data_IF_974079321671
#
_entry.id   IF_974079321671
#
_cell.length_a   1.000
_cell.length_b   1.000
_cell.length_c   1.000
_cell.angle_alpha   90.00
_cell.angle_beta   90.00
_cell.angle_gamma   90.00
#
_symmetry.space_group_name_H-M   'P 1'
#
loop_
_entity.id
_entity.type
_entity.pdbx_description
1 polymer ?
#
# COMPACT_ATOMS: atom_id res chain seq x y z
N UNK A 1 30.98 -0.78 -11.60
CA UNK A 1 32.45 -0.22 -11.19
C UNK A 1 32.27 1.31 -10.60
N UNK A 2 31.38 1.90 -10.81
CA UNK A 2 31.02 3.26 -9.83
C UNK A 2 30.82 3.25 -9.10
N UNK A 3 29.91 2.37 -8.16
CA UNK A 3 29.50 2.26 -6.91
C UNK A 3 31.20 1.83 -6.23
N UNK A 4 31.84 1.26 -6.09
CA UNK A 4 33.11 1.14 -5.01
C UNK A 4 34.20 2.11 -5.31
N UNK A 5 34.25 2.98 -6.48
CA UNK A 5 34.49 4.57 -6.26
C UNK A 5 34.08 5.56 -5.72
N UNK A 6 33.01 5.84 -5.44
CA UNK A 6 32.20 6.78 -4.73
C UNK A 6 32.34 6.43 -3.26
N UNK A 7 32.38 4.82 -2.94
CA UNK A 7 32.54 4.67 -1.14
C UNK A 7 34.00 5.31 -0.79
N UNK A 8 35.17 5.35 -1.44
CA UNK A 8 36.69 5.60 -1.39
C UNK A 8 36.28 7.19 -1.36
N UNK A 9 35.77 7.82 -2.24
CA UNK A 9 35.71 9.34 -2.31
C UNK A 9 34.56 9.73 -0.78
N UNK A 10 33.91 9.18 -0.70
CA UNK A 10 32.95 9.40 0.20
C UNK A 10 33.70 9.38 1.69
N UNK A 11 34.91 8.38 1.95
CA UNK A 11 35.77 8.29 3.18
C UNK A 11 36.82 9.66 2.89
N UNK A 12 37.13 9.57 2.16
CA UNK A 12 38.49 11.08 1.37
C UNK A 12 38.12 12.00 1.65
N UNK A 13 36.23 12.18 1.34
CA UNK A 13 35.83 13.87 1.89
C UNK A 13 35.01 13.44 3.30
N UNK A 14 35.27 12.51 4.40
CA UNK A 14 34.72 12.63 5.76
C UNK A 14 33.35 12.55 5.11
N UNK A 15 32.99 12.24 4.34
CA UNK A 15 30.98 12.07 4.05
C UNK A 15 31.07 13.42 3.20
N UNK A 16 31.73 14.72 3.31
CA UNK A 16 30.91 15.38 2.82
C UNK A 16 30.39 15.62 1.32
N UNK A 17 30.74 14.46 0.33
CA UNK A 17 30.61 14.30 -0.75
C UNK A 17 29.32 13.45 -1.01
N UNK A 18 28.92 13.15 0.17
CA UNK A 18 27.35 12.12 0.34
C UNK A 18 25.77 12.74 -0.10
N UNK A 19 25.73 13.98 -0.12
CA UNK A 19 24.71 14.94 -0.24
C UNK A 19 24.48 14.77 -1.82
N UNK A 20 25.80 14.71 -2.96
CA UNK A 20 25.96 15.14 -4.15
C UNK A 20 25.47 14.02 -4.50
N UNK A 21 26.17 13.08 -4.18
CA UNK A 21 25.89 11.07 -4.60
C UNK A 21 24.58 11.28 -4.42
N UNK A 22 23.94 11.01 -3.41
CA UNK A 22 22.17 10.88 -2.75
C UNK A 22 21.87 11.27 -4.30
N UNK A 23 21.42 12.95 -4.27
CA UNK A 23 20.84 13.76 -5.06
C UNK A 23 20.70 13.50 -6.39
N UNK A 24 21.94 12.68 -6.92
CA UNK A 24 22.16 12.42 -8.53
C UNK A 24 21.47 10.66 -8.76
N UNK A 25 21.74 10.23 -7.63
CA UNK A 25 21.61 9.19 -7.65
C UNK A 25 19.50 8.34 -7.57
N UNK A 26 19.05 9.55 -6.64
CA UNK A 26 17.38 9.64 -6.50
C UNK A 26 16.69 10.54 -8.24
N UNK A 27 17.82 11.87 -9.03
CA UNK A 27 17.63 12.01 -9.80
C UNK A 27 17.66 10.78 -11.04
N UNK A 28 18.71 10.04 -10.73
CA UNK A 28 18.29 9.49 -11.97
C UNK A 28 17.59 7.70 -11.51
N UNK A 29 17.39 7.49 -10.40
CA UNK A 29 16.51 6.43 -10.40
C UNK A 29 14.72 7.41 -10.72
N UNK A 30 14.21 8.25 -10.07
CA UNK A 30 13.37 8.66 -9.81
C UNK A 30 13.13 9.47 -11.37
N UNK A 31 13.79 10.04 -12.38
CA UNK A 31 13.30 10.57 -13.78
C UNK A 31 13.56 9.60 -14.52
N UNK A 32 13.39 8.24 -14.35
CA UNK A 32 13.69 6.73 -14.94
C UNK A 32 12.46 6.22 -14.30
N UNK A 33 11.66 6.65 -13.20
CA UNK A 33 10.32 5.34 -12.98
C UNK A 33 9.28 6.21 -13.67
N UNK A 34 8.09 5.84 -14.39
CA UNK A 34 6.63 6.19 -14.54
C UNK A 34 5.65 5.32 -13.44
N UNK A 35 4.34 6.04 -13.48
CA UNK A 35 3.28 5.42 -12.81
C UNK A 35 2.36 5.92 -13.86
N UNK A 36 1.90 4.36 -14.70
CA UNK A 36 1.40 4.86 -16.06
C UNK A 36 1.93 5.46 -17.19
N UNK A 37 1.69 7.00 -17.55
CA UNK A 37 1.79 7.55 -18.57
C UNK A 37 2.58 8.88 -17.99
N UNK A 38 2.58 8.77 -16.50
CA UNK A 38 2.98 10.02 -16.07
C UNK A 38 4.30 10.11 -15.53
N UNK A 39 5.35 10.19 -16.06
CA UNK A 39 6.65 10.33 -15.60
C UNK A 39 6.98 10.94 -14.14
N UNK A 40 7.85 10.40 -13.24
CA UNK A 40 8.55 11.24 -11.97
C UNK A 40 9.07 11.71 -12.80
N UNK A 41 9.46 13.21 -12.26
CA UNK A 41 10.40 14.09 -12.38
C UNK A 41 10.78 14.42 -10.48
N UNK A 42 12.54 14.67 -10.94
CA UNK A 42 13.35 15.04 -9.51
C UNK A 42 13.93 16.81 -9.94
N UNK A 43 13.30 17.34 -8.96
CA UNK A 43 13.69 18.33 -8.97
C UNK A 43 14.81 19.39 -8.06
N UNK A 44 15.03 18.23 -7.26
CA UNK A 44 15.97 18.39 -6.17
C UNK A 44 17.42 18.62 -6.23
N UNK A 45 17.92 20.08 -5.77
CA UNK A 45 19.00 20.43 -6.30
C UNK A 45 19.91 20.17 -4.53
N UNK A 46 21.36 20.02 -4.65
CA UNK A 46 22.26 19.16 -3.63
C UNK A 46 22.33 20.29 -2.46
N UNK A 47 22.36 21.87 -3.19
CA UNK A 47 22.53 22.69 -2.05
C UNK A 47 21.46 23.09 -1.11
N UNK A 48 20.10 22.59 -2.01
CA UNK A 48 18.94 22.88 -0.69
C UNK A 48 19.45 21.59 0.01
N UNK A 49 19.68 20.37 -0.11
CA UNK A 49 20.04 19.49 0.64
C UNK A 49 20.86 19.57 1.98
N UNK A 50 21.98 19.91 1.25
CA UNK A 50 22.90 20.30 2.66
C UNK A 50 22.76 21.38 3.38
N UNK A 51 21.55 22.59 3.10
CA UNK A 51 21.17 23.25 4.44
C UNK A 51 20.59 22.81 5.50
N UNK A 52 19.86 21.39 5.12
CA UNK A 52 19.38 20.51 5.50
C UNK A 52 20.28 19.29 6.95
N UNK A 53 21.52 19.16 5.94
CA UNK A 53 22.16 18.01 6.30
C UNK A 53 23.10 18.71 6.83
N UNK A 54 23.93 19.73 6.57
CA UNK A 54 25.03 20.42 7.48
C UNK A 54 24.73 20.68 9.00
N UNK A 55 23.85 20.89 9.54
CA UNK A 55 23.25 20.94 11.43
C UNK A 55 23.65 19.67 11.87
N UNK A 56 23.17 18.51 11.13
CA UNK A 56 23.32 17.37 11.79
C UNK A 56 24.98 16.91 11.72
N UNK A 57 25.29 16.84 10.84
CA UNK A 57 26.96 16.71 10.51
C UNK A 57 28.08 17.15 11.71
N UNK A 58 27.51 18.88 11.70
CA UNK A 58 28.18 19.13 12.43
C UNK A 58 27.77 18.94 13.93
N UNK A 59 26.40 18.70 14.74
CA UNK A 59 26.01 18.13 15.45
C UNK A 59 27.38 16.48 15.62
N UNK A 60 26.92 15.98 14.86
CA UNK A 60 27.80 14.60 14.80
C UNK A 60 28.68 14.80 14.97
N UNK A 61 29.70 15.31 14.14
CA UNK A 61 31.07 15.58 14.01
C UNK A 61 31.75 16.39 15.95
N UNK A 62 31.02 17.31 16.53
CA UNK A 62 31.08 17.78 17.82
C UNK A 62 31.00 16.69 18.61
N UNK A 63 29.67 15.79 18.67
CA UNK A 63 29.39 14.41 19.83
C UNK A 63 30.50 13.60 19.37
N UNK A 64 31.21 13.09 18.23
CA UNK A 64 32.62 12.36 18.22
C UNK A 64 33.34 13.05 18.67
N UNK A 65 33.71 13.64 19.03
CA UNK A 65 35.28 15.09 19.07
C UNK A 65 34.79 15.21 20.66
N UNK A 66 33.54 15.53 21.30
CA UNK A 66 33.44 15.72 22.53
C UNK A 66 33.41 14.31 23.45
N UNK A 67 32.82 13.11 23.08
CA UNK A 67 32.92 11.83 22.96
C UNK A 67 34.62 11.08 23.23
N UNK A 68 35.34 11.49 22.53
CA UNK A 68 36.47 11.17 22.17
C UNK A 68 37.59 12.22 23.36
N UNK A 69 37.09 12.83 23.60
CA UNK A 69 37.64 13.72 24.74
C UNK A 69 37.34 13.43 26.20
N UNK A 70 35.79 13.04 26.66
CA UNK A 70 35.38 12.77 27.63
C UNK A 70 35.87 11.73 27.97
N UNK A 71 35.66 10.71 27.41
CA UNK A 71 35.64 8.81 27.63
C UNK A 71 36.95 8.88 28.35
N UNK A 72 38.53 9.27 28.06
CA UNK A 72 39.45 8.98 28.83
C UNK A 72 39.57 9.92 30.47
N UNK A 73 38.81 10.80 30.23
CA UNK A 73 38.77 11.98 32.21
C UNK A 73 37.55 10.79 32.76
N UNK A 74 36.65 10.10 31.70
CA UNK A 74 35.74 9.71 33.00
C UNK A 74 36.08 8.24 33.32
N UNK A 75 37.08 7.74 32.40
CA UNK A 75 38.02 6.30 32.69
C UNK A 75 38.95 7.04 33.58
N UNK A 76 39.48 7.68 33.98
CA UNK A 76 40.56 7.96 34.74
C UNK A 76 39.71 8.19 36.26
N UNK A 77 38.79 8.79 36.08
CA UNK A 77 38.21 9.59 37.13
C UNK A 77 37.61 8.43 37.80
N UNK A 78 37.45 6.90 37.34
CA UNK A 78 36.63 5.93 37.79
C UNK A 78 35.45 6.08 38.18
N UNK A 79 34.66 7.29 37.75
CA UNK A 79 33.54 7.84 38.09
C UNK A 79 32.39 7.25 37.43
N UNK A 80 32.11 6.33 36.71
CA UNK A 80 31.10 5.98 36.04
C UNK A 80 31.35 4.16 35.53
N UNK A 81 29.52 3.94 35.45
CA UNK A 81 29.77 2.36 35.03
C UNK A 81 29.60 2.66 33.57
N UNK A 82 31.04 1.53 33.60
CA UNK A 82 31.10 1.78 31.85
C UNK A 82 30.18 1.32 31.06
N UNK A 83 28.89 1.01 31.30
CA UNK A 83 28.11 0.73 30.27
C UNK A 83 26.63 2.21 29.94
N UNK A 84 27.43 3.38 30.83
CA UNK A 84 26.16 4.27 30.74
C UNK A 84 26.86 5.02 29.29
N UNK A 85 28.19 4.84 29.37
CA UNK A 85 28.97 6.07 28.32
C UNK A 85 27.84 5.51 26.92
N UNK A 86 28.53 4.43 26.39
CA UNK A 86 27.83 3.48 25.04
C UNK A 86 26.91 3.87 25.02
N UNK A 87 25.94 3.47 25.66
CA UNK A 87 24.40 3.53 25.86
C UNK A 87 23.66 4.52 25.70
N UNK A 88 24.48 5.91 26.09
CA UNK A 88 24.02 7.62 25.94
C UNK A 88 24.62 7.71 24.35
N UNK A 89 26.02 6.91 24.24
CA UNK A 89 26.49 7.60 23.14
C UNK A 89 25.32 6.89 21.59
N UNK A 90 24.85 5.49 21.52
CA UNK A 90 24.29 4.89 21.29
C UNK A 90 22.95 5.88 21.03
N UNK A 91 22.33 6.20 22.24
CA UNK A 91 21.15 6.96 21.93
C UNK A 91 21.14 8.21 21.51
N UNK A 92 22.41 9.17 21.26
CA UNK A 92 22.79 10.45 20.84
C UNK A 92 22.39 10.44 19.44
N UNK A 93 23.39 8.91 19.07
CA UNK A 93 23.78 8.43 17.51
C UNK A 93 22.02 8.07 16.67
N UNK A 94 21.10 7.74 17.63
CA UNK A 94 19.93 7.53 17.36
C UNK A 94 19.08 8.36 16.63
N UNK A 95 19.17 9.44 17.77
CA UNK A 95 18.59 10.91 17.86
C UNK A 95 18.71 11.53 16.46
N UNK A 96 20.12 11.72 16.27
CA UNK A 96 21.07 12.73 15.26
C UNK A 96 20.29 12.32 13.59
N UNK A 97 20.31 10.53 13.61
CA UNK A 97 20.06 9.79 12.71
C UNK A 97 18.74 10.25 12.03
N UNK A 98 18.01 9.77 12.99
CA UNK A 98 16.88 9.90 13.00
C UNK A 98 16.07 11.60 12.17
N UNK A 99 16.20 12.74 13.03
CA UNK A 99 16.48 14.05 12.31
C UNK A 99 16.93 14.31 10.89
N UNK A 100 18.24 13.15 10.60
CA UNK A 100 18.79 13.44 9.63
C UNK A 100 18.06 12.83 8.26
N UNK A 101 17.34 11.57 8.68
CA UNK A 101 16.53 10.77 8.02
C UNK A 101 15.13 11.62 7.99
N UNK A 102 14.65 12.11 9.05
CA UNK A 102 13.39 12.82 8.70
C UNK A 102 13.60 13.94 7.58
N UNK A 103 14.18 14.72 7.45
CA UNK A 103 14.96 15.69 6.33
C UNK A 103 15.50 15.50 5.23
N UNK A 104 16.08 13.77 5.03
CA UNK A 104 16.17 13.30 4.02
C UNK A 104 14.77 12.98 3.87
N UNK A 105 14.14 11.66 4.17
CA UNK A 105 13.04 11.93 3.37
C UNK A 105 11.96 13.07 2.98
N UNK A 106 11.85 14.35 4.19
CA UNK A 106 11.35 15.34 3.50
C UNK A 106 11.52 15.84 2.25
N UNK A 107 12.93 16.33 1.90
CA UNK A 107 13.49 16.67 0.72
C UNK A 107 12.93 15.95 -0.62
N UNK A 108 13.07 14.44 -0.73
CA UNK A 108 12.82 13.74 -1.47
C UNK A 108 11.58 13.92 -1.42
N UNK A 109 10.59 14.40 -0.72
CA UNK A 109 9.21 14.07 -1.17
C UNK A 109 8.77 15.63 -1.36
N UNK A 110 9.22 16.31 -1.47
CA UNK A 110 8.85 17.67 -2.03
C UNK A 110 9.85 18.25 -3.13
N UNK A 111 10.46 17.51 -3.48
CA UNK A 111 11.41 17.39 -4.49
C UNK A 111 11.24 16.37 -5.85
N UNK A 112 10.30 15.66 -5.40
CA UNK A 112 9.15 14.83 -6.50
C UNK A 112 8.06 15.47 -6.50
N UNK A 113 8.01 15.08 -8.00
CA UNK A 113 6.32 15.67 -8.91
C UNK A 113 6.26 14.35 -10.21
N UNK A 114 4.56 14.70 -9.94
CA UNK A 114 4.59 12.94 -10.97
C UNK A 114 3.73 14.19 -12.16
N UNK A 115 4.70 14.21 -13.23
CA UNK A 115 4.46 15.02 -14.13
C UNK A 115 4.09 16.27 -13.99
N UNK A 116 3.66 17.30 -14.54
CA UNK A 116 3.76 18.74 -13.91
C UNK A 116 2.94 19.36 -12.99
N UNK A 117 1.39 17.94 -12.99
CA UNK A 117 0.42 18.25 -12.00
C UNK A 117 0.39 18.32 -10.23
N UNK A 118 1.31 17.15 -9.97
CA UNK A 118 0.96 16.41 -9.14
C UNK A 118 2.62 16.36 -7.96
N UNK A 119 2.30 17.38 -6.72
CA UNK A 119 3.86 17.43 -6.16
C UNK A 119 3.56 16.74 -5.09
N UNK A 120 4.55 15.68 -4.42
CA UNK A 120 4.35 14.80 -3.09
C UNK A 120 4.80 15.90 -2.27
N UNK A 121 3.83 15.83 -0.99
CA UNK A 121 4.44 16.34 0.06
C UNK A 121 4.57 15.69 1.34
N UNK A 122 5.11 15.53 2.41
CA UNK A 122 5.33 14.83 3.17
C UNK A 122 5.61 15.23 4.60
N UNK A 123 4.99 14.86 5.70
CA UNK A 123 5.11 14.93 7.35
C UNK A 123 5.86 14.27 7.79
N UNK A 124 7.50 14.17 8.62
CA UNK A 124 7.50 12.74 9.00
C UNK A 124 7.45 13.05 10.48
N UNK A 125 6.66 12.74 11.54
CA UNK A 125 6.90 13.03 12.93
C UNK A 125 8.24 12.07 13.02
N UNK A 126 8.95 12.91 13.80
CA UNK A 126 10.69 12.69 14.47
C UNK A 126 10.11 11.10 14.96
N UNK A 127 9.57 11.53 16.21
CA UNK A 127 9.46 10.34 16.95
C UNK A 127 8.98 9.12 16.36
N UNK A 128 7.89 8.93 15.98
CA UNK A 128 7.16 7.77 15.13
C UNK A 128 8.94 7.24 14.35
N UNK A 129 9.66 7.91 13.21
CA UNK A 129 10.94 7.52 12.71
C UNK A 129 12.24 6.96 13.33
N UNK A 130 12.33 7.74 14.74
CA UNK A 130 13.43 7.44 15.71
C UNK A 130 12.65 5.91 16.07
N UNK A 131 11.39 5.25 16.47
CA UNK A 131 10.51 4.90 17.09
C UNK A 131 11.41 3.32 15.91
N UNK A 132 11.04 3.81 14.90
CA UNK A 132 11.00 2.92 13.48
C UNK A 132 12.35 2.35 13.34
N UNK A 133 13.33 3.43 13.30
CA UNK A 133 14.44 2.95 13.33
C UNK A 133 15.08 2.37 14.94
N UNK A 134 14.73 2.08 15.54
CA UNK A 134 14.91 1.78 16.80
C UNK A 134 14.54 0.18 16.48
N UNK A 135 13.36 0.18 16.48
CA UNK A 135 12.55 -0.99 16.55
C UNK A 135 12.86 -1.93 15.23
N UNK A 136 13.51 -0.91 13.80
CA UNK A 136 14.38 -2.13 12.50
C UNK A 136 15.39 -2.70 12.84
N UNK A 137 16.17 -1.79 13.52
CA UNK A 137 17.51 -1.76 14.30
C UNK A 137 17.71 -3.30 15.02
N UNK A 138 16.82 -3.53 16.00
CA UNK A 138 16.42 -5.01 16.67
C UNK A 138 16.70 -6.14 15.89
N UNK A 139 15.92 -6.38 15.47
CA UNK A 139 15.88 -7.51 14.38
C UNK A 139 16.51 -7.48 13.61
N UNK A 140 17.11 -6.63 12.58
CA UNK A 140 18.54 -6.55 12.53
C UNK A 140 20.05 -6.95 13.03
N UNK A 141 20.04 -6.14 14.08
CA UNK A 141 21.17 -6.57 15.22
C UNK A 141 20.81 -8.60 15.71
N UNK A 142 19.76 -8.79 16.07
CA UNK A 142 19.76 -10.07 16.29
C UNK A 142 19.51 -11.23 15.07
N UNK A 143 19.19 -10.82 14.30
CA UNK A 143 19.54 -11.38 12.88
C UNK A 143 20.95 -11.39 12.19
N UNK A 144 21.61 -10.63 12.55
CA UNK A 144 23.03 -10.57 12.16
C UNK A 144 22.90 -9.97 10.25
N UNK A 145 21.86 -9.17 10.33
CA UNK A 145 21.55 -8.41 8.82
C UNK A 145 20.30 -9.15 7.81
N UNK A 146 19.59 -10.33 8.09
CA UNK A 146 18.78 -10.73 7.52
C UNK A 146 17.66 -10.28 7.41
N UNK A 147 17.26 -9.75 8.80
CA UNK A 147 16.27 -8.34 9.28
C UNK A 147 15.97 -7.37 7.95
N UNK A 148 16.85 -7.28 7.82
CA UNK A 148 17.01 -5.88 6.04
C UNK A 148 15.74 -5.80 5.31
N UNK A 149 15.06 -6.80 4.67
CA UNK A 149 14.52 -6.84 3.65
C UNK A 149 13.47 -6.65 4.56
N UNK A 150 12.60 -7.13 5.53
CA UNK A 150 11.46 -6.66 6.96
C UNK A 150 11.35 -4.84 7.01
N UNK A 151 12.85 -4.89 7.48
CA UNK A 151 13.03 -3.19 8.48
C UNK A 151 12.61 -2.80 7.19
N UNK A 152 13.08 -2.85 5.43
CA UNK A 152 12.67 -1.72 4.43
C UNK A 152 11.29 -2.12 4.56
N UNK A 153 10.60 -3.18 4.19
CA UNK A 153 8.93 -3.07 4.19
C UNK A 153 8.29 -2.32 4.79
N UNK A 154 8.99 -2.32 6.52
CA UNK A 154 8.31 -1.34 7.14
C UNK A 154 8.57 0.00 7.32
N UNK A 155 9.66 0.12 6.66
CA UNK A 155 10.16 1.82 6.12
C UNK A 155 9.37 2.05 5.01
N UNK A 156 9.06 1.23 3.92
CA UNK A 156 8.35 1.35 2.99
C UNK A 156 6.90 2.19 3.23
N UNK A 157 6.12 1.37 4.25
CA UNK A 157 4.69 1.77 4.51
C UNK A 157 4.81 2.79 5.29
N UNK A 158 5.79 3.08 6.52
CA UNK A 158 5.99 4.60 7.03
C UNK A 158 5.87 5.43 6.55
N UNK A 159 6.73 5.74 4.92
CA UNK A 159 6.86 6.64 3.92
C UNK A 159 5.80 6.78 3.48
N UNK A 160 4.77 5.69 3.06
CA UNK A 160 3.63 6.07 2.32
C UNK A 160 2.35 6.30 3.13
N UNK A 161 2.68 5.92 4.01
CA UNK A 161 1.44 6.45 5.06
C UNK A 161 1.86 7.80 5.77
N UNK A 162 3.12 8.54 5.46
CA UNK A 162 2.87 10.06 5.86
C UNK A 162 3.19 11.17 4.38
N UNK A 163 3.83 10.27 3.46
CA UNK A 163 3.28 11.19 2.22
C UNK A 163 2.13 11.00 1.67
N UNK A 164 1.85 12.49 1.23
CA UNK A 164 0.42 12.99 0.50
C UNK A 164 0.74 14.08 -0.73
N UNK A 165 -0.47 13.74 -1.51
CA UNK A 165 -0.34 14.31 -2.83
C UNK A 165 -0.74 15.33 -2.70
N UNK A 166 -0.50 16.52 -3.44
CA UNK A 166 -0.64 17.97 -2.95
C UNK A 166 -1.35 18.04 -4.45
N UNK A 167 -2.59 17.71 -5.05
CA UNK A 167 -3.43 17.90 -6.23
C UNK A 167 -4.15 17.58 -5.73
N UNK A 168 -5.60 17.44 -7.00
CA UNK A 168 -6.64 16.56 -7.21
C UNK A 168 -6.32 15.98 -8.43
N UNK A 169 -5.49 15.03 -8.15
CA UNK A 169 -5.24 13.92 -9.12
C UNK A 169 -6.67 13.53 -10.43
N UNK A 170 -6.64 14.11 -11.46
CA UNK A 170 -7.81 13.64 -12.31
C UNK A 170 -7.46 11.97 -12.43
N UNK A 171 -8.25 11.26 -11.85
CA UNK A 171 -7.57 9.95 -12.21
C UNK A 171 -8.75 9.64 -13.19
N UNK A 172 -9.52 9.81 -13.76
CA UNK A 172 -10.24 9.43 -14.99
C UNK A 172 -9.41 9.91 -16.26
N UNK A 173 -8.12 11.15 -16.12
CA UNK A 173 -7.46 10.95 -17.20
C UNK A 173 -6.37 10.12 -17.30
N UNK A 174 -5.82 9.23 -16.24
CA UNK A 174 -4.81 8.47 -15.37
C UNK A 174 -5.54 7.14 -16.04
N UNK A 175 -7.00 6.58 -15.82
CA UNK A 175 -7.41 5.55 -16.36
C UNK A 175 -7.52 5.24 -17.45
N UNK A 176 -8.04 6.31 -18.70
CA UNK A 176 -7.95 6.44 -20.33
C UNK A 176 -6.64 6.10 -20.59
N UNK A 177 -5.08 6.72 -19.99
CA UNK A 177 -4.39 6.90 -21.02
C UNK A 177 -3.62 5.14 -19.96
N UNK A 178 -3.98 4.33 -19.06
CA UNK A 178 -3.57 3.26 -18.80
C UNK A 178 -4.18 2.03 -19.63
N UNK A 179 -5.69 2.15 -20.10
CA UNK A 179 -6.42 1.36 -21.04
C UNK A 179 -6.20 1.49 -22.50
N UNK A 180 -5.39 2.63 -22.75
CA UNK A 180 -5.10 3.19 -24.59
C UNK A 180 -3.53 2.40 -24.77
N UNK A 181 -3.05 1.51 -23.76
CA UNK A 181 -1.83 0.84 -24.22
C UNK A 181 -2.26 -0.82 -24.61
N UNK A 182 -1.66 -1.06 -25.81
CA UNK A 182 -1.97 -1.66 -26.46
C UNK A 182 -1.16 -3.28 -25.69
N UNK A 183 0.03 -2.97 -24.89
CA UNK A 183 0.56 -3.77 -24.02
C UNK A 183 -0.35 -4.22 -22.47
N UNK A 184 -1.06 -3.26 -22.46
CA UNK A 184 -1.87 -3.34 -20.94
C UNK A 184 -2.89 -4.60 -21.00
N UNK A 185 -3.78 -4.45 -22.10
CA UNK A 185 -5.24 -5.35 -22.64
C UNK A 185 -3.98 -6.89 -22.49
N UNK A 186 -2.87 -6.92 -22.77
CA UNK A 186 -1.92 -8.48 -23.26
C UNK A 186 -1.46 -9.70 -21.41
N UNK A 187 -1.31 -8.30 -20.73
CA UNK A 187 -1.08 -8.51 -19.13
C UNK A 187 -3.17 -8.67 -18.54
N UNK A 188 -3.38 -7.73 -18.56
CA UNK A 188 -4.71 -7.94 -17.98
C UNK A 188 -5.78 -9.07 -18.46
N UNK A 189 -5.41 -9.58 -19.85
CA UNK A 189 -6.43 -10.78 -20.20
C UNK A 189 -5.60 -12.04 -20.28
N UNK A 190 -4.43 -12.39 -19.29
CA UNK A 190 -3.49 -12.99 -18.39
C UNK A 190 -3.42 -13.30 -17.04
N UNK A 191 -4.88 -12.25 -16.33
CA UNK A 191 -4.78 -12.80 -15.45
C UNK A 191 -4.13 -12.31 -14.48
N UNK A 192 -2.68 -11.35 -14.77
CA UNK A 192 -1.27 -11.29 -14.00
C UNK A 192 -1.27 -10.04 -13.35
N UNK A 193 -2.21 -9.33 -13.43
CA UNK A 193 -2.47 -7.84 -12.70
C UNK A 193 -4.37 -7.66 -12.14
N UNK A 194 -4.36 -7.91 -11.29
CA UNK A 194 -5.65 -7.57 -10.74
C UNK A 194 -5.61 -6.17 -9.58
N UNK A 195 -6.27 -5.37 -10.09
CA UNK A 195 -6.47 -4.22 -9.09
C UNK A 195 -7.42 -4.14 -8.46
N UNK A 196 -7.26 -4.21 -7.07
CA UNK A 196 -8.20 -4.40 -6.27
C UNK A 196 -7.93 -2.75 -5.12
N UNK A 197 -8.58 -1.89 -5.47
CA UNK A 197 -9.32 -0.92 -4.37
C UNK A 197 -9.77 -0.12 -5.16
N UNK A 198 -11.55 0.02 -5.51
CA UNK A 198 -12.09 0.99 -6.26
C UNK A 198 -13.00 1.81 -5.36
N UNK A 199 -13.25 1.63 -3.88
CA UNK A 199 -14.16 1.87 -2.86
C UNK A 199 -13.53 3.86 -2.02
N UNK A 200 -12.78 4.27 -3.23
CA UNK A 200 -12.95 5.71 -2.91
C UNK A 200 -13.83 6.84 -3.25
N UNK A 201 -15.11 6.13 -3.77
CA UNK A 201 -16.22 7.06 -4.39
C UNK A 201 -17.52 6.77 -4.05
N UNK A 202 -17.57 7.64 -2.93
CA UNK A 202 -19.28 7.56 -2.34
C UNK A 202 -19.38 8.42 -3.70
N UNK A 203 -20.69 7.85 -4.48
CA UNK A 203 -21.74 8.85 -4.99
C UNK A 203 -22.76 8.24 -4.34
N UNK A 204 -23.66 8.60 -4.18
CA UNK A 204 -25.14 8.50 -3.81
C UNK A 204 -25.89 7.04 -4.44
N UNK A 205 -25.06 6.00 -4.32
CA UNK A 205 -25.66 4.80 -4.91
C UNK A 205 -26.34 4.02 -3.79
N UNK A 206 -27.87 3.73 -4.37
CA UNK A 206 -28.58 2.83 -3.45
C UNK A 206 -28.05 1.48 -3.34
N UNK A 207 -27.63 1.74 -2.23
CA UNK A 207 -26.94 0.17 -1.98
C UNK A 207 -28.25 -0.78 -0.81
N UNK A 208 -28.76 -1.46 -1.90
CA UNK A 208 -29.81 -2.31 -0.91
C UNK A 208 -28.56 -3.57 -0.37
N UNK A 209 -27.96 -3.37 0.66
CA UNK A 209 -27.15 -4.03 0.98
C UNK A 209 -28.08 -5.48 2.20
N UNK A 210 -27.78 -6.82 1.66
CA UNK A 210 -28.23 -7.39 2.80
C UNK A 210 -27.62 -8.60 3.22
N UNK A 211 -27.65 -9.40 3.76
CA UNK A 211 -26.53 -10.63 4.47
C UNK A 211 -26.73 -12.14 3.52
N UNK A 212 -25.71 -12.44 2.97
CA UNK A 212 -26.17 -13.74 1.93
C UNK A 212 -24.72 -14.97 2.61
N UNK A 213 -24.46 -15.31 1.86
CA UNK A 213 -23.18 -16.61 2.24
C UNK A 213 -22.93 -16.78 0.71
N UNK A 214 -21.22 -16.72 0.60
CA UNK A 214 -20.71 -17.34 -0.71
C UNK A 214 -20.28 -18.30 -0.32
N UNK A 215 -20.27 -19.36 -1.23
CA UNK A 215 -19.17 -20.91 -1.32
C UNK A 215 -18.55 -20.69 -2.89
N UNK A 216 -17.02 -20.73 -2.73
CA UNK A 216 -16.28 -20.60 -3.77
C UNK A 216 -16.03 -21.70 -5.08
N UNK A 217 -16.77 -22.61 -4.27
CA UNK A 217 -16.97 -24.10 -5.57
C UNK A 217 -15.66 -25.30 -4.83
N UNK A 218 -14.70 -24.48 -4.15
CA UNK A 218 -13.70 -25.14 -4.35
C UNK A 218 -13.24 -25.68 -2.88
N UNK A 219 -13.32 -24.93 -1.52
CA UNK A 219 -12.96 -24.84 -0.38
C UNK A 219 -14.93 -25.12 0.15
N UNK A 220 -15.30 -26.18 0.66
CA UNK A 220 -16.53 -26.30 1.47
C UNK A 220 -17.31 -25.19 1.96
N UNK A 221 -15.91 -24.24 2.58
CA UNK A 221 -16.43 -23.26 3.09
C UNK A 221 -17.38 -22.25 3.03
N UNK A 222 -18.37 -21.81 4.08
CA UNK A 222 -19.31 -20.86 3.87
C UNK A 222 -18.94 -19.28 4.15
N UNK A 223 -18.34 -18.14 3.37
CA UNK A 223 -18.12 -16.80 4.11
C UNK A 223 -19.54 -15.84 3.81
N UNK A 224 -19.48 -15.51 5.01
CA UNK A 224 -20.58 -14.15 5.33
C UNK A 224 -20.49 -13.44 4.12
N UNK A 225 -21.31 -12.77 3.36
CA UNK A 225 -20.83 -11.73 2.65
C UNK A 225 -21.91 -10.75 2.82
N UNK A 226 -21.85 -9.29 2.67
CA UNK A 226 -22.87 -8.41 1.95
C UNK A 226 -22.87 -8.61 0.56
N UNK A 227 -24.31 -8.52 0.45
CA UNK A 227 -24.69 -8.37 -1.59
C UNK A 227 -24.69 -7.17 -1.53
N UNK A 228 -24.54 -6.43 -2.22
CA UNK A 228 -24.85 -5.08 -3.21
C UNK A 228 -25.05 -5.41 -4.12
N UNK A 229 -25.80 -4.49 -4.64
CA UNK A 229 -26.02 -4.25 -6.20
C UNK A 229 -25.86 -2.85 -7.14
N UNK A 230 -25.09 -3.05 -7.84
CA UNK A 230 -23.88 -2.18 -8.19
C UNK A 230 -23.67 -1.70 -9.91
N UNK A 231 -24.51 -0.86 -10.42
CA UNK A 231 -24.69 -0.36 -11.60
C UNK A 231 -25.39 -1.68 -12.46
N UNK A 232 -26.56 -2.03 -11.80
CA UNK A 232 -27.07 -3.02 -12.12
C UNK A 232 -26.45 -4.36 -12.06
N UNK A 233 -25.45 -4.66 -11.44
CA UNK A 233 -24.60 -5.74 -11.21
C UNK A 233 -24.84 -6.26 -9.81
N UNK A 234 -24.97 -7.94 -9.43
CA UNK A 234 -24.55 -8.26 -8.10
C UNK A 234 -23.12 -8.12 -7.82
N UNK A 235 -23.04 -7.48 -6.66
CA UNK A 235 -21.61 -7.83 -5.97
C UNK A 235 -21.69 -7.88 -4.69
N UNK A 236 -20.29 -8.97 -4.34
CA UNK A 236 -20.57 -9.54 -2.95
C UNK A 236 -19.29 -9.37 -2.01
N UNK A 237 -19.55 -8.54 -1.15
CA UNK A 237 -18.56 -8.38 -0.44
C UNK A 237 -18.19 -8.95 0.98
N UNK A 238 -16.90 -9.60 1.52
CA UNK A 238 -16.86 -9.74 2.56
C UNK A 238 -16.12 -9.81 3.71
N UNK A 239 -15.91 -10.09 4.61
CA UNK A 239 -15.15 -9.24 5.89
C UNK A 239 -14.32 -8.22 5.31
N UNK A 240 -14.93 -7.18 6.14
CA UNK A 240 -13.58 -5.89 5.62
C UNK A 240 -13.95 -4.82 3.94
N UNK A 241 -15.26 -5.13 3.62
CA UNK A 241 -15.66 -4.81 2.50
C UNK A 241 -14.93 -4.67 1.42
N UNK A 242 -14.10 -5.87 1.13
CA UNK A 242 -13.54 -6.31 0.01
C UNK A 242 -14.29 -6.98 -1.07
N UNK A 243 -13.97 -6.36 -2.23
CA UNK A 243 -15.18 -7.16 -3.22
C UNK A 243 -14.51 -8.64 -3.52
N UNK A 244 -14.90 -9.64 -3.27
CA UNK A 244 -15.01 -11.13 -3.59
C UNK A 244 -15.03 -11.70 -4.88
N UNK A 245 -16.30 -11.00 -5.49
CA UNK A 245 -17.13 -11.52 -7.00
C UNK A 245 -17.48 -10.13 -7.90
N UNK A 246 -17.77 -9.83 -8.77
CA UNK A 246 -18.26 -9.23 -9.49
C UNK A 246 -18.84 -10.20 -10.82
N UNK A 247 -20.12 -10.36 -10.66
CA UNK A 247 -20.65 -11.44 -11.61
C UNK A 247 -21.47 -10.59 -12.63
N UNK A 248 -20.97 -11.27 -14.00
CA UNK A 248 -22.23 -10.22 -15.11
C UNK A 248 -23.59 -10.83 -14.88
N UNK A 249 -24.31 -10.14 -15.46
CA UNK A 249 -25.68 -10.60 -15.87
C UNK A 249 -25.86 -11.64 -16.33
N UNK A 250 -25.40 -11.78 -17.59
CA UNK A 250 -25.11 -13.12 -18.57
C UNK A 250 -24.56 -14.17 -18.11
N UNK A 251 -23.77 -14.17 -17.00
CA UNK A 251 -23.10 -15.20 -16.23
C UNK A 251 -24.56 -15.91 -15.19
N UNK A 252 -25.03 -15.08 -14.69
CA UNK A 252 -25.94 -15.29 -13.58
C UNK A 252 -27.15 -16.61 -13.89
N UNK A 253 -27.11 -17.45 -13.24
CA UNK A 253 -27.99 -18.39 -13.31
C UNK A 253 -28.42 -18.84 -11.88
N UNK A 254 -29.87 -18.89 -12.00
CA UNK A 254 -30.46 -19.37 -10.43
C UNK A 254 -30.28 -20.93 -10.44
N UNK A 255 -30.31 -21.78 -9.22
CA UNK A 255 -29.88 -22.88 -9.05
C UNK A 255 -31.22 -23.42 -7.63
N UNK A 256 -32.14 -24.35 -7.98
CA UNK A 256 -33.27 -24.63 -7.46
C UNK A 256 -32.20 -25.38 -5.53
N UNK A 257 -32.53 -24.20 -4.98
CA UNK A 257 -32.43 -24.66 -3.61
C UNK A 257 -33.15 -25.59 -3.03
N UNK A 258 -32.35 -26.13 -1.65
CA UNK A 258 -33.54 -27.45 -0.99
C UNK A 258 -34.35 -27.10 -0.13
N UNK A 259 -34.49 -25.80 0.12
CA UNK A 259 -35.51 -24.95 1.00
C UNK A 259 -36.30 -24.11 0.40
N UNK A 260 -37.89 -24.40 0.82
CA UNK A 260 -38.93 -23.66 0.98
C UNK A 260 -39.28 -21.96 0.40
N UNK A 261 -38.37 -21.71 -0.85
CA UNK A 261 -38.57 -20.65 -1.63
C UNK A 261 -37.92 -19.41 -1.51
N UNK A 262 -37.59 -19.89 0.27
CA UNK A 262 -36.97 -17.88 0.37
C UNK A 262 -35.77 -18.11 0.13
N UNK A 263 -35.23 -18.57 -0.03
CA UNK A 263 -33.37 -18.75 -0.15
C UNK A 263 -33.38 -18.19 -1.85
N UNK A 264 -32.44 -17.81 -2.03
CA UNK A 264 -31.51 -17.55 -3.99
C UNK A 264 -30.99 -17.62 -3.51
N UNK A 265 -30.40 -18.86 -4.54
CA UNK A 265 -29.17 -19.39 -5.09
C UNK A 265 -29.17 -19.14 -6.29
N UNK A 266 -27.92 -18.01 -6.21
CA UNK A 266 -27.35 -17.64 -7.82
C UNK A 266 -25.87 -18.69 -7.91
N UNK A 267 -25.78 -18.91 -9.06
CA UNK A 267 -24.45 -19.64 -9.48
C UNK A 267 -23.85 -18.66 -10.52
N UNK A 268 -22.65 -19.22 -11.06
CA UNK A 268 -21.87 -18.41 -12.16
C UNK A 268 -21.59 -19.10 -13.03
N UNK A 269 -21.82 -18.92 -14.77
CA UNK A 269 -21.70 -19.70 -15.43
C UNK A 269 -20.37 -20.06 -15.86
N UNK A 270 -18.98 -19.52 -15.00
CA UNK A 270 -17.71 -19.32 -16.19
C UNK A 270 -16.99 -20.21 -14.49
N UNK A 271 -17.96 -20.41 -13.21
CA UNK A 271 -17.57 -21.11 -11.89
C UNK A 271 -19.08 -22.05 -11.59
N UNK A 272 -19.48 -22.74 -11.95
CA UNK A 272 -20.69 -23.93 -11.52
C UNK A 272 -20.36 -24.00 -10.20
N UNK A 273 -19.42 -24.37 -9.53
CA UNK A 273 -19.52 -24.65 -8.19
C UNK A 273 -19.70 -23.66 -6.94
N UNK A 274 -19.24 -22.47 -7.50
CA UNK A 274 -19.50 -21.06 -6.93
C UNK A 274 -20.86 -20.83 -6.63
N UNK A 275 -21.17 -20.66 -5.66
CA UNK A 275 -22.53 -19.99 -5.39
C UNK A 275 -23.04 -19.37 -4.04
N UNK A 276 -24.25 -17.87 -4.38
CA UNK A 276 -23.84 -17.42 -3.70
C UNK A 276 -25.91 -17.20 -3.13
N UNK A 277 -25.62 -17.55 -1.82
CA UNK A 277 -26.93 -18.05 -0.92
C UNK A 277 -27.55 -16.57 -0.78
N UNK A 278 -28.35 -16.17 -0.85
CA UNK A 278 -29.28 -15.09 -0.28
C UNK A 278 -30.46 -15.21 0.60
N UNK A 279 -30.24 -15.38 1.88
CA UNK A 279 -31.01 -15.49 2.71
C UNK A 279 -32.09 -14.01 3.14
N UNK A 280 -31.80 -13.25 2.70
CA UNK A 280 -32.65 -11.64 3.18
C UNK A 280 -34.08 -11.62 2.28
N UNK A 281 -34.43 -11.97 2.54
CA UNK A 281 -36.27 -11.32 1.93
C UNK A 281 -36.59 -10.09 0.82
N UNK A 282 -35.72 -9.27 1.75
CA UNK A 282 -35.79 -7.94 1.13
C UNK A 282 -34.83 -7.86 0.07
N UNK A 283 -33.57 -7.74 0.06
CA UNK A 283 -32.91 -8.08 -0.98
C UNK A 283 -32.92 -9.08 -2.09
N UNK A 284 -33.84 -10.23 -1.85
CA UNK A 284 -34.06 -11.36 -3.02
C UNK A 284 -35.00 -10.69 -4.19
N UNK A 285 -36.50 -10.31 -3.12
CA UNK A 285 -37.45 -9.42 -3.96
C UNK A 285 -36.70 -8.78 -4.92
N UNK A 286 -35.43 -7.58 -3.92
CA UNK A 286 -34.96 -6.45 -4.73
C UNK A 286 -34.45 -6.84 -6.02
N UNK A 287 -33.54 -7.96 -6.05
CA UNK A 287 -33.02 -8.41 -7.10
C UNK A 287 -34.08 -9.37 -8.53
N UNK A 288 -35.48 -9.60 -8.00
CA UNK A 288 -36.55 -10.29 -8.72
C UNK A 288 -36.70 -9.18 -9.25
N UNK A 289 -37.03 -8.05 -8.89
CA UNK A 289 -37.45 -6.46 -9.74
C UNK A 289 -36.85 -6.15 -10.65
N UNK A 290 -35.57 -6.33 -10.08
CA UNK A 290 -34.07 -5.49 -10.94
C UNK A 290 -33.63 -6.80 -12.45
N UNK A 291 -33.93 -7.92 -12.24
CA UNK A 291 -34.11 -9.37 -12.60
C UNK A 291 -34.61 -9.93 -13.12
N UNK A 292 -35.63 -9.51 -13.70
CA UNK A 292 -36.97 -10.84 -14.01
C UNK A 292 -36.58 -12.04 -14.40
N UNK A 293 -35.95 -12.34 -15.11
CA UNK A 293 -35.12 -13.49 -15.42
C UNK A 293 -35.08 -14.16 -14.19
N UNK A 294 -34.51 -13.75 -13.22
CA UNK A 294 -34.12 -14.89 -11.57
C UNK A 294 -36.19 -15.01 -11.31
N UNK A 295 -36.93 -14.62 -11.44
CA UNK A 295 -38.62 -14.72 -11.19
C UNK A 295 -38.90 -15.72 -11.92
N UNK A 296 -38.40 -16.75 -12.76
CA UNK A 296 -39.23 -17.67 -13.52
C UNK A 296 -39.19 -18.76 -11.90
N UNK A 297 -40.60 -19.09 -12.46
CA UNK A 297 -41.24 -20.45 -10.86
C UNK A 297 -40.67 -21.40 -11.54
N UNK A 298 -39.73 -21.87 -10.45
CA UNK A 298 -38.87 -23.47 -10.59
C UNK A 298 -40.06 -24.31 -11.09
N UNK A 299 -40.14 -24.64 -12.51
CA UNK A 299 -40.42 -25.68 -13.58
C UNK A 299 -39.53 -26.84 -12.66
N UNK A 300 -39.98 -27.69 -11.42
CA UNK A 300 -39.29 -28.69 -11.03
C UNK A 300 -39.22 -30.03 -12.14
N UNK A 301 -38.41 -30.79 -11.81
CA UNK A 301 -37.68 -31.94 -12.82
C UNK A 301 -38.98 -33.15 -13.57
N UNK A 302 -40.18 -32.76 -13.24
CA UNK A 302 -41.39 -33.71 -13.58
C UNK A 302 -42.04 -32.40 -15.01
N UNK A 303 -41.52 -31.06 -14.58
CA UNK A 303 -42.32 -30.46 -16.42
C UNK A 303 -43.75 -30.23 -16.03
N UNK A 304 -44.32 -30.24 -15.04
CA UNK A 304 -45.74 -30.23 -15.19
C UNK A 304 -45.50 -28.86 -14.06
N UNK A 305 -45.89 -27.59 -14.65
CA UNK A 305 -46.69 -26.36 -14.16
C UNK A 305 -47.81 -26.84 -13.82
N UNK A 306 -48.08 -26.34 -12.32
CA UNK A 306 -49.32 -26.64 -11.49
C UNK A 306 -49.64 -25.31 -11.39
N UNK A 307 -50.83 -25.17 -13.08
CA UNK A 307 -51.88 -24.01 -13.32
C UNK A 307 -52.42 -24.11 -11.84
N UNK A 308 -52.60 -23.58 -10.73
CA UNK A 308 -53.56 -23.31 -9.75
C UNK A 308 -54.44 -21.72 -10.28
#
# INVERSE_FOLDING_TARGET
MLLAEWWLLTFASLGLLYPVQRVQLWAYLWNRACFGRLPFCFTGRARTFYRSFWPVTVAAALFLVGSALLIPILIAAEATPTLLIPAALFMGSIVLFSKYKAAELQFLADSLSLGEIVRFTADFPFGSLAWLIVSNGLPMLVTLGLGAAHASLRTLRFVCAHVSLRAQPNFAAITQSAASRRGFRRCVQRGLLSFQDENWFQEDKVTIAGGGYFCDGRTALRHEVTVAIEDDRPATYGPGEARFAGWSHAELRRVPGPMTGHELILTCRSNPDARLIITDGTVNASLQARLPFLSFPYLGPTGKAMLG
#
